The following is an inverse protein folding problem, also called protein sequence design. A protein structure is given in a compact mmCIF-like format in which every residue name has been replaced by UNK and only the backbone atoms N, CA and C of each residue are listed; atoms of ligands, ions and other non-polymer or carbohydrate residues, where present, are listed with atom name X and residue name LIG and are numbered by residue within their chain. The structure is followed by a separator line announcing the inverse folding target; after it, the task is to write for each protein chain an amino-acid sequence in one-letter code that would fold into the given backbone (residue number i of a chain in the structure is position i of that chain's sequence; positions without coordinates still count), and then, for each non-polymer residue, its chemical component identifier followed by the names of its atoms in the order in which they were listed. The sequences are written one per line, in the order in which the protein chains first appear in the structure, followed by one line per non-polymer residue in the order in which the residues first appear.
data_IF_549615012966
#
_entry.id   IF_549615012966
#
_cell.length_a   1.000
_cell.length_b   1.000
_cell.length_c   1.000
_cell.angle_alpha   90.00
_cell.angle_beta   90.00
_cell.angle_gamma   90.00
#
_symmetry.space_group_name_H-M   'P 1'
#
loop_
_entity.id
_entity.type
_entity.pdbx_description
1 polymer ?
#
# COMPACT_ATOMS: atom_id res chain seq x y z
N UNK A 1 10.36 -6.80 35.96
CA UNK A 1 9.36 -6.22 34.77
C UNK A 1 9.90 -7.84 33.90
N UNK A 2 9.00 -8.61 34.31
CA UNK A 2 9.48 -10.05 32.93
C UNK A 2 9.31 -9.94 31.59
N UNK A 3 10.64 -10.12 31.55
CA UNK A 3 10.83 -10.50 30.17
C UNK A 3 10.09 -12.22 29.88
N UNK A 4 8.68 -11.90 28.90
CA UNK A 4 7.93 -13.30 28.51
C UNK A 4 8.94 -14.11 27.65
N UNK A 5 9.41 -15.30 28.11
CA UNK A 5 9.55 -16.40 27.24
C UNK A 5 8.92 -16.96 25.82
N UNK A 6 9.28 -16.30 24.73
CA UNK A 6 8.78 -16.90 23.86
C UNK A 6 9.46 -18.16 23.52
N UNK A 7 8.54 -19.47 23.45
CA UNK A 7 9.08 -20.74 23.44
C UNK A 7 9.16 -21.13 21.74
N UNK A 8 10.18 -21.44 20.98
CA UNK A 8 10.21 -21.40 19.78
C UNK A 8 10.18 -22.67 18.87
N UNK A 9 9.25 -24.12 19.78
CA UNK A 9 9.36 -25.25 19.51
C UNK A 9 8.27 -25.93 18.58
N UNK A 10 7.40 -25.57 18.82
CA UNK A 10 6.37 -25.74 17.99
C UNK A 10 5.90 -25.30 16.75
N UNK A 11 6.31 -23.33 16.44
CA UNK A 11 6.12 -22.83 15.35
C UNK A 11 7.05 -23.58 13.70
N UNK A 12 8.28 -23.52 14.44
CA UNK A 12 9.02 -23.98 13.64
C UNK A 12 8.66 -25.29 12.77
N UNK A 13 8.02 -26.28 13.93
CA UNK A 13 7.88 -27.73 12.71
C UNK A 13 6.38 -27.70 11.98
N UNK A 14 5.74 -26.64 12.27
CA UNK A 14 4.73 -26.74 11.61
C UNK A 14 4.87 -26.10 10.34
N UNK A 15 5.53 -24.68 9.95
CA UNK A 15 5.94 -23.85 9.18
C UNK A 15 7.04 -24.92 8.05
N UNK A 16 8.21 -25.92 9.05
CA UNK A 16 8.67 -26.62 7.62
C UNK A 16 7.84 -27.88 7.13
N UNK A 17 6.84 -28.22 7.92
CA UNK A 17 5.27 -29.40 7.31
C UNK A 17 5.06 -28.69 6.46
N UNK A 18 4.55 -27.17 6.46
CA UNK A 18 4.36 -26.44 5.55
C UNK A 18 4.53 -26.07 3.99
N UNK A 19 5.90 -25.62 4.31
CA UNK A 19 6.94 -25.15 2.90
C UNK A 19 7.17 -27.04 2.06
N UNK A 20 7.10 -28.03 2.91
CA UNK A 20 7.43 -29.27 2.22
C UNK A 20 6.29 -29.75 1.79
N UNK A 21 4.97 -29.81 2.44
CA UNK A 21 4.12 -29.90 1.39
C UNK A 21 3.26 -29.43 -0.01
N UNK A 22 3.69 -27.78 0.30
CA UNK A 22 3.86 -26.89 -1.17
C UNK A 22 4.69 -27.63 -2.02
N UNK A 23 5.68 -27.53 -1.53
CA UNK A 23 7.05 -28.13 -2.52
C UNK A 23 6.55 -29.74 -3.07
N UNK A 24 6.37 -30.50 -2.81
CA UNK A 24 5.75 -31.52 -2.48
C UNK A 24 4.57 -31.40 -3.76
N UNK A 25 3.39 -30.09 -3.38
CA UNK A 25 2.30 -30.09 -4.61
C UNK A 25 2.73 -29.48 -5.67
N UNK A 26 3.80 -28.72 -5.81
CA UNK A 26 4.91 -27.94 -7.05
C UNK A 26 5.33 -29.07 -7.57
N UNK A 27 5.55 -29.90 -7.55
CA UNK A 27 6.47 -30.97 -8.32
C UNK A 27 5.53 -32.11 -8.84
N UNK A 28 4.14 -31.86 -8.02
CA UNK A 28 2.78 -33.46 -8.41
C UNK A 28 2.45 -32.42 -9.50
N UNK A 29 2.31 -30.78 -9.44
CA UNK A 29 1.53 -30.16 -10.89
C UNK A 29 2.95 -29.86 -11.81
N UNK A 30 4.25 -30.01 -11.79
CA UNK A 30 5.13 -29.61 -12.83
C UNK A 30 5.48 -28.29 -12.76
N UNK A 31 5.15 -27.55 -11.70
CA UNK A 31 5.67 -25.97 -11.66
C UNK A 31 7.04 -26.38 -10.80
N UNK A 32 8.24 -25.42 -11.41
CA UNK A 32 9.33 -25.76 -11.40
C UNK A 32 9.91 -24.71 -10.05
N UNK A 33 10.26 -25.62 -9.57
CA UNK A 33 10.40 -24.48 -8.00
C UNK A 33 11.87 -23.80 -8.32
N UNK A 34 11.55 -23.04 -8.45
CA UNK A 34 13.22 -21.68 -9.04
C UNK A 34 12.76 -20.85 -7.78
N UNK A 35 14.51 -20.12 -7.20
CA UNK A 35 14.59 -19.22 -6.10
C UNK A 35 15.00 -17.87 -7.12
N UNK A 36 14.46 -16.99 -6.27
CA UNK A 36 14.69 -15.51 -7.02
C UNK A 36 16.09 -15.16 -6.02
N UNK A 37 16.81 -16.13 -5.45
CA UNK A 37 18.26 -15.51 -5.20
C UNK A 37 18.07 -14.55 -3.91
N UNK A 38 18.79 -13.20 -4.50
CA UNK A 38 18.78 -11.85 -3.84
C UNK A 38 18.15 -10.90 -4.49
N UNK A 39 17.31 -11.49 -5.41
CA UNK A 39 16.57 -10.21 -6.32
C UNK A 39 15.07 -9.89 -5.87
N UNK A 40 15.13 -8.97 -4.44
CA UNK A 40 14.25 -8.62 -3.83
C UNK A 40 12.70 -8.35 -4.90
N UNK A 41 13.20 -7.54 -6.39
CA UNK A 41 12.25 -7.12 -7.06
C UNK A 41 11.08 -8.13 -7.81
N UNK A 42 12.03 -9.34 -8.09
CA UNK A 42 10.88 -10.53 -8.30
C UNK A 42 10.46 -11.00 -7.45
N UNK A 43 10.59 -11.38 -6.19
CA UNK A 43 9.60 -11.50 -5.09
C UNK A 43 8.84 -10.27 -4.97
N UNK A 44 9.16 -9.31 -4.82
CA UNK A 44 7.96 -8.08 -5.06
C UNK A 44 6.69 -7.80 -6.02
N UNK A 45 6.94 -8.16 -7.09
CA UNK A 45 6.31 -8.68 -8.44
C UNK A 45 5.43 -9.86 -8.01
N UNK A 46 5.84 -10.94 -7.74
CA UNK A 46 5.39 -12.04 -7.38
C UNK A 46 4.35 -11.96 -6.47
N UNK A 47 4.72 -10.72 -4.99
CA UNK A 47 3.31 -10.49 -3.92
C UNK A 47 2.44 -9.62 -5.03
N UNK A 48 3.10 -9.00 -5.82
CA UNK A 48 1.87 -7.47 -6.21
C UNK A 48 1.29 -8.91 -7.31
N UNK A 49 1.53 -9.67 -8.19
CA UNK A 49 0.45 -10.32 -8.73
C UNK A 49 -0.78 -11.28 -7.74
N UNK A 50 -0.18 -11.46 -6.82
CA UNK A 50 -1.15 -11.99 -6.27
C UNK A 50 -1.82 -10.55 -5.19
N UNK A 51 -1.44 -10.23 -4.70
CA UNK A 51 -2.31 -9.02 -3.86
C UNK A 51 -2.60 -7.40 -4.45
N UNK A 52 -2.64 -7.83 -6.18
CA UNK A 52 -3.04 -6.64 -6.80
C UNK A 52 -4.18 -5.77 -6.46
N UNK A 53 -5.15 -6.43 -5.46
CA UNK A 53 -6.31 -5.42 -5.16
C UNK A 53 -5.86 -5.10 -3.91
N UNK A 54 -5.28 -5.03 -3.20
CA UNK A 54 -4.79 -4.39 -2.39
C UNK A 54 -3.86 -3.44 -1.88
N UNK A 55 -4.02 -2.48 -2.87
CA UNK A 55 -2.70 -1.55 -3.22
C UNK A 55 -3.27 -0.63 -2.99
N UNK A 56 -2.47 0.48 -2.06
CA UNK A 56 -2.76 1.47 -1.53
C UNK A 56 -1.81 2.80 -1.98
N UNK A 57 -2.33 3.93 -2.16
CA UNK A 57 -1.75 4.78 -2.56
C UNK A 57 -1.71 6.18 -1.39
N UNK A 58 -0.08 6.91 -1.82
CA UNK A 58 -0.42 7.79 -0.73
C UNK A 58 -0.92 9.12 -0.66
N UNK A 59 -1.72 9.90 -0.25
CA UNK A 59 -2.41 11.16 0.11
C UNK A 59 -2.09 12.14 0.49
N UNK A 60 -1.48 13.26 -0.33
CA UNK A 60 -1.28 14.40 0.02
C UNK A 60 -2.01 14.88 1.58
N UNK A 61 -3.28 14.60 1.84
CA UNK A 61 -3.39 15.40 3.25
C UNK A 61 -4.18 14.21 4.11
N UNK A 62 -4.57 13.07 3.49
CA UNK A 62 -4.74 11.85 4.20
C UNK A 62 -4.01 10.56 4.69
N UNK A 63 -2.92 10.73 4.71
CA UNK A 63 -1.92 9.72 4.85
C UNK A 63 -2.00 8.51 3.71
N UNK A 64 -3.08 7.80 3.52
CA UNK A 64 -3.20 6.27 2.36
C UNK A 64 -4.05 6.61 2.33
N UNK A 65 -4.58 6.08 0.49
CA UNK A 65 -5.96 5.62 0.57
C UNK A 65 -5.86 4.15 -0.45
N UNK A 66 -6.76 3.71 -0.43
CA UNK A 66 -6.99 2.40 -1.25
C UNK A 66 -7.55 2.56 -2.60
N UNK A 67 -6.80 1.86 -3.50
CA UNK A 67 -6.95 1.84 -5.19
C UNK A 67 -8.56 2.05 -5.10
N UNK A 68 -9.30 0.55 -4.53
CA UNK A 68 -10.31 -0.40 -4.72
C UNK A 68 -11.71 0.42 -4.39
N UNK A 69 -11.58 1.41 -3.02
CA UNK A 69 -12.63 1.62 -2.20
C UNK A 69 -12.25 3.08 -1.92
N UNK A 70 -11.31 3.58 -2.28
CA UNK A 70 -10.56 4.69 -2.12
C UNK A 70 -10.97 5.45 -0.92
N UNK A 71 -10.62 4.75 0.33
CA UNK A 71 -10.58 4.85 2.18
C UNK A 71 -9.51 4.99 2.75
N UNK A 72 -9.56 5.96 3.22
CA UNK A 72 -8.36 6.69 4.30
C UNK A 72 -7.98 5.38 5.16
N UNK A 73 -6.72 5.04 4.98
CA UNK A 73 -6.02 3.90 5.92
C UNK A 73 -4.74 4.37 6.39
N UNK A 74 -4.17 3.77 7.33
CA UNK A 74 -2.59 4.62 7.63
C UNK A 74 -1.69 3.04 7.88
N UNK A 75 -0.46 3.01 7.73
CA UNK A 75 0.78 2.11 8.12
C UNK A 75 0.71 2.21 9.66
N UNK A 76 0.42 0.68 9.58
CA UNK A 76 0.70 0.38 11.13
C UNK A 76 1.70 0.46 12.10
N UNK A 77 2.49 1.38 12.86
CA UNK A 77 3.41 2.41 13.80
C UNK A 77 4.49 0.55 13.77
N UNK A 78 3.91 -0.65 13.80
CA UNK A 78 4.71 -2.13 13.88
C UNK A 78 5.26 -2.62 12.98
N UNK A 79 4.97 -2.03 11.30
CA UNK A 79 5.67 -2.17 10.50
C UNK A 79 6.86 -1.12 9.99
N UNK A 80 7.78 -1.64 9.74
CA UNK A 80 9.25 -1.30 9.31
C UNK A 80 9.27 -0.36 7.93
N UNK A 81 8.14 -0.23 7.66
CA UNK A 81 8.20 0.82 6.53
C UNK A 81 6.94 1.64 6.98
N UNK A 82 6.95 2.52 8.40
CA UNK A 82 6.10 3.57 8.49
C UNK A 82 6.99 4.62 8.76
N UNK A 83 8.12 4.76 8.91
CA UNK A 83 9.03 5.76 8.77
C UNK A 83 9.48 6.45 7.70
N UNK A 84 9.53 5.59 6.21
CA UNK A 84 10.13 5.92 5.19
C UNK A 84 8.67 6.60 4.15
N UNK A 85 7.48 5.96 4.59
CA UNK A 85 6.36 6.14 4.06
C UNK A 85 6.26 6.74 2.37
N UNK A 86 6.45 5.49 1.92
CA UNK A 86 6.62 5.57 0.13
C UNK A 86 5.36 5.62 -0.38
N UNK A 87 5.22 6.19 -1.70
CA UNK A 87 4.19 6.38 -2.41
C UNK A 87 3.07 5.95 -2.83
N UNK A 88 3.47 4.42 -2.71
CA UNK A 88 2.75 3.23 -3.49
C UNK A 88 3.03 2.22 -2.41
N UNK A 89 2.33 1.51 -2.12
CA UNK A 89 2.37 -0.19 -1.32
C UNK A 89 1.53 -1.71 -1.45
N UNK A 90 1.55 -2.11 -0.99
CA UNK A 90 0.44 -3.23 -1.20
C UNK A 90 0.47 -3.62 0.28
N UNK A 91 -0.81 -4.05 1.21
CA UNK A 91 -0.76 -4.84 2.57
C UNK A 91 -1.34 -5.74 2.24
N UNK A 92 -0.97 -6.69 3.07
CA UNK A 92 -1.34 -8.62 3.29
C UNK A 92 -2.89 -7.95 4.23
N UNK A 93 -3.33 -7.35 5.04
CA UNK A 93 -4.62 -7.19 5.84
C UNK A 93 -4.82 -5.91 6.29
N UNK A 94 -6.47 -5.34 6.42
CA UNK A 94 -6.43 -4.27 6.99
C UNK A 94 -7.48 -4.35 8.01
N UNK A 95 -6.71 -3.60 9.47
CA UNK A 95 -7.41 -4.19 11.17
C UNK A 95 -7.66 -2.78 11.58
N UNK A 96 -9.16 -2.55 11.56
CA UNK A 96 -10.16 -1.78 11.85
C UNK A 96 -10.22 -1.66 13.47
N UNK A 97 -9.37 -0.75 13.86
CA UNK A 97 -9.47 -0.26 14.98
C UNK A 97 -9.96 1.16 15.85
N UNK A 98 -9.19 2.25 16.07
CA UNK A 98 -9.38 3.91 16.33
C UNK A 98 -9.30 4.27 14.76
N UNK A 99 -8.48 3.47 13.99
CA UNK A 99 -8.23 3.83 12.44
C UNK A 99 -7.93 2.70 11.93
N UNK A 100 -8.19 2.52 10.84
CA UNK A 100 -8.35 1.42 9.73
C UNK A 100 -6.60 1.16 9.47
N UNK A 101 -6.14 0.61 10.07
CA UNK A 101 -4.44 0.28 10.17
C UNK A 101 -4.29 -0.76 8.80
N UNK A 102 -3.35 -0.81 8.04
CA UNK A 102 -2.55 -1.71 7.11
C UNK A 102 -1.60 -2.52 7.76
N UNK A 103 -1.42 -3.82 7.90
CA UNK A 103 -0.41 -5.11 8.34
C UNK A 103 0.47 -5.87 7.12
N UNK A 104 1.40 -5.77 7.32
CA UNK A 104 2.30 -6.56 6.33
C UNK A 104 2.29 -5.85 5.37
N UNK A 105 3.42 -4.33 5.33
CA UNK A 105 3.03 -3.85 4.36
C UNK A 105 4.28 -3.41 3.32
N UNK A 106 4.36 -3.71 1.43
CA UNK A 106 5.27 -3.65 0.56
C UNK A 106 5.68 -2.71 -0.09
N UNK A 107 6.79 -1.67 -0.20
CA UNK A 107 6.99 -0.96 -1.10
C UNK A 107 6.54 -1.81 -2.89
N UNK A 108 6.21 -0.83 -3.63
CA UNK A 108 5.61 -1.14 -5.12
C UNK A 108 6.29 -0.51 -5.97
N UNK A 109 6.28 -0.47 -7.58
CA UNK A 109 6.35 0.04 -8.18
C UNK A 109 4.79 0.39 -8.83
N UNK A 110 4.29 1.03 -8.96
CA UNK A 110 2.87 1.23 -9.55
C UNK A 110 2.68 1.04 -11.29
N UNK A 111 4.46 0.97 -11.90
CA UNK A 111 3.88 -0.21 -13.30
C UNK A 111 3.64 -1.55 -13.17
N UNK A 112 3.94 -2.22 -12.16
CA UNK A 112 3.94 -3.80 -11.56
C UNK A 112 2.45 -3.76 -11.72
N UNK A 113 1.29 -2.95 -11.40
CA UNK A 113 0.26 -3.46 -11.24
C UNK A 113 -0.58 -3.01 -12.46
N UNK A 114 -0.02 -2.10 -13.72
CA UNK A 114 -0.71 -1.72 -15.05
C UNK A 114 -0.21 -3.40 -15.56
N UNK A 115 1.09 -3.85 -15.68
CA UNK A 115 1.72 -5.15 -16.09
C UNK A 115 1.13 -6.24 -15.70
N UNK A 116 0.87 -6.46 -14.49
CA UNK A 116 0.60 -7.65 -13.95
C UNK A 116 -1.21 -7.93 -14.07
N UNK A 117 -1.71 -6.70 -13.91
CA UNK A 117 -3.48 -6.70 -13.92
C UNK A 117 -3.52 -5.32 -14.62
N UNK A 118 -4.03 -5.91 -15.80
CA UNK A 118 -3.69 -5.15 -16.96
C UNK A 118 -5.91 -4.60 -16.87
N UNK A 119 -6.39 -5.39 -16.82
CA UNK A 119 -7.89 -5.49 -17.09
C UNK A 119 -8.33 -4.87 -15.60
N UNK A 120 -7.84 -4.72 -15.09
CA UNK A 120 -8.15 -4.08 -13.47
C UNK A 120 -7.68 -2.32 -13.36
N UNK A 121 -6.41 -2.40 -13.66
CA UNK A 121 -5.63 -1.21 -13.53
C UNK A 121 -5.09 -0.36 -14.93
N UNK A 122 -5.43 0.97 -15.52
CA UNK A 122 -5.21 1.39 -16.40
C UNK A 122 -4.10 2.87 -16.46
N UNK A 123 -3.48 2.68 -17.17
CA UNK A 123 -2.33 3.98 -16.60
C UNK A 123 -3.18 5.45 -16.87
N UNK A 124 -3.50 6.11 -16.27
CA UNK A 124 -3.66 7.55 -16.96
C UNK A 124 -3.04 8.34 -17.95
N UNK A 125 -3.87 8.61 -18.74
CA UNK A 125 -3.55 9.71 -20.22
C UNK A 125 -2.70 10.55 -19.43
N UNK A 126 -1.59 10.72 -20.29
CA UNK A 126 -0.79 12.48 -19.32
C UNK A 126 -1.43 13.91 -19.95
N UNK A 127 -2.24 13.29 -21.10
CA UNK A 127 -3.09 14.73 -21.97
C UNK A 127 -4.46 14.95 -21.12
N UNK A 128 -5.10 14.27 -20.45
CA UNK A 128 -6.36 13.98 -19.96
C UNK A 128 -5.86 14.08 -18.30
N UNK A 129 -6.14 15.44 -17.84
CA UNK A 129 -6.67 15.67 -16.32
C UNK A 129 -7.73 15.08 -16.53
N UNK A 130 -7.58 14.42 -15.13
CA UNK A 130 -8.76 13.87 -14.51
C UNK A 130 -10.15 13.78 -14.08
N UNK A 131 -10.72 13.49 -14.08
CA UNK A 131 -12.17 14.31 -13.28
C UNK A 131 -11.95 15.17 -11.96
N UNK A 132 -11.22 14.40 -10.84
CA UNK A 132 -11.05 14.37 -10.03
C UNK A 132 -9.73 15.21 -9.41
N UNK A 133 -8.64 15.58 -10.34
CA UNK A 133 -7.99 16.40 -10.88
C UNK A 133 -8.16 17.50 -10.83
N UNK A 134 -9.77 17.98 -11.67
CA UNK A 134 -10.20 19.23 -11.92
C UNK A 134 -10.57 19.54 -10.78
N UNK A 135 -11.12 18.65 -9.99
CA UNK A 135 -12.38 19.37 -8.97
C UNK A 135 -11.03 19.74 -7.28
N UNK A 136 -9.77 19.10 -7.92
CA UNK A 136 -8.96 19.91 -6.69
C UNK A 136 -9.08 21.24 -6.84
N UNK A 137 -9.67 21.67 -5.29
CA UNK A 137 -9.35 23.32 -5.30
C UNK A 137 -8.15 23.43 -4.53
N UNK A 138 -7.57 24.61 -5.11
CA UNK A 138 -6.18 24.84 -4.67
C UNK A 138 -6.56 26.36 -3.20
N UNK A 139 -6.29 25.96 -2.17
CA UNK A 139 -6.29 26.77 -0.98
C UNK A 139 -4.97 27.56 -0.96
N UNK A 140 -4.79 28.77 -0.60
CA UNK A 140 -3.56 29.16 -0.03
C UNK A 140 -2.94 28.84 1.25
N UNK A 141 -1.59 29.11 1.15
CA UNK A 141 -1.08 28.66 2.42
C UNK A 141 -2.08 29.47 3.81
N UNK A 142 -1.77 28.53 5.24
CA UNK A 142 -2.77 29.76 6.27
C UNK A 142 -1.73 30.70 6.77
N UNK A 143 -1.85 31.72 6.34
CA UNK A 143 -1.86 32.78 7.22
C UNK A 143 -2.22 33.37 8.36
N UNK A 144 -1.61 33.28 9.12
CA UNK A 144 -1.52 34.26 10.48
C UNK A 144 -2.19 35.13 10.85
N UNK A 145 -1.79 36.05 10.02
CA UNK A 145 -2.29 37.90 10.02
C UNK A 145 -3.11 38.48 9.39
N UNK A 146 -3.69 37.31 8.39
CA UNK A 146 -4.54 37.37 7.19
C UNK A 146 -5.96 36.82 7.67
N UNK A 147 -7.01 37.16 8.06
CA UNK A 147 -8.42 36.95 7.59
C UNK A 147 -8.63 35.59 7.01
N UNK A 148 -8.97 34.52 7.43
CA UNK A 148 -9.10 33.49 6.27
C UNK A 148 -9.89 34.09 4.94
N UNK A 149 -9.91 33.78 4.11
CA UNK A 149 -10.93 34.36 2.46
C UNK A 149 -10.87 35.60 2.12
N UNK A 150 -9.92 36.58 2.97
CA UNK A 150 -9.59 38.24 2.72
C UNK A 150 -9.07 38.18 1.40
N UNK A 151 -8.49 37.33 0.61
CA UNK A 151 -7.92 37.13 -0.43
C UNK A 151 -9.20 37.09 -1.94
N UNK A 152 -9.87 36.47 -1.66
CA UNK A 152 -11.23 36.42 -1.97
C UNK A 152 -11.37 37.40 -2.80
N UNK A 153 -11.40 38.37 -4.03
CA UNK A 153 -11.87 39.70 -4.87
C UNK A 153 -13.78 39.70 -4.18
N UNK A 154 -14.27 38.57 -4.10
CA UNK A 154 -15.69 38.23 -3.75
C UNK A 154 -16.00 39.28 -2.61
N UNK A 155 -15.17 39.25 -1.24
CA UNK A 155 -15.51 40.14 -0.33
C UNK A 155 -14.36 41.56 -0.46
N UNK A 156 -14.20 41.98 -2.23
CA UNK A 156 -13.61 43.32 -1.86
C UNK A 156 -14.54 43.91 -2.24
N UNK A 157 -15.94 43.21 -2.96
CA UNK A 157 -16.71 44.01 -3.62
C UNK A 157 -18.00 44.15 -2.58
N UNK A 158 -18.14 43.43 -1.24
CA UNK A 158 -18.94 43.86 -0.31
C UNK A 158 -18.92 45.11 0.72
#
# INVERSE_FOLDING_TARGET
MSVSSFSPSWTGTVNLLLVLCICSAFVRYKLDVVSAGKNFTKVRKAITAGFFFHAGRKDPQEGYRTLVENQPVYIHPSSSVFQRQPDWVIYHELVMTTKEYMREVIVIDPKWLVELAPRFFRAAEPTKMSKRKRQERIEPLYDRYHEPNSWRLSKRRA
#
